data_IF_621906298839
#
_entry.id   IF_621906298839
#
_cell.length_a   1.000
_cell.length_b   1.000
_cell.length_c   1.000
_cell.angle_alpha   90.00
_cell.angle_beta   90.00
_cell.angle_gamma   90.00
#
_symmetry.space_group_name_H-M   'P 1'
#
loop_
_entity.id
_entity.type
_entity.pdbx_description
1 polymer ?
#
# COMPACT_ATOMS: atom_id res chain seq x y z
N UNK A 1 -23.60 2.00 -19.71
CA UNK A 1 -22.29 1.64 -19.49
C UNK A 1 -21.46 2.67 -19.74
N UNK A 2 -21.34 4.51 -19.85
CA UNK A 2 -20.63 5.06 -19.20
C UNK A 2 -20.39 5.28 -17.89
N UNK A 3 -21.76 4.87 -17.09
CA UNK A 3 -20.91 5.08 -15.46
C UNK A 3 -19.78 4.12 -15.08
N UNK A 4 -19.84 2.79 -15.52
CA UNK A 4 -19.26 2.28 -14.78
C UNK A 4 -17.52 2.58 -15.75
N UNK A 5 -17.38 3.42 -16.43
CA UNK A 5 -15.59 3.65 -17.06
C UNK A 5 -15.77 4.78 -15.94
N UNK A 6 -16.58 5.62 -15.73
CA UNK A 6 -16.14 7.05 -14.99
C UNK A 6 -15.97 6.29 -13.45
N UNK A 7 -16.41 5.10 -12.63
CA UNK A 7 -15.93 4.87 -11.45
C UNK A 7 -15.06 3.88 -11.58
N UNK A 8 -14.75 3.17 -12.29
CA UNK A 8 -13.36 2.20 -12.93
C UNK A 8 -12.42 3.35 -12.99
N UNK A 9 -12.30 4.33 -13.58
CA UNK A 9 -11.56 5.52 -13.98
C UNK A 9 -11.09 6.13 -12.42
N UNK A 10 -11.99 6.88 -11.71
CA UNK A 10 -11.90 6.99 -10.44
C UNK A 10 -11.42 6.07 -9.23
N UNK A 11 -11.33 4.87 -9.31
CA UNK A 11 -11.08 3.54 -8.32
C UNK A 11 -9.35 3.22 -8.69
N UNK A 12 -9.60 3.42 -10.30
CA UNK A 12 -8.23 3.25 -10.33
C UNK A 12 -7.11 4.31 -10.85
N UNK A 13 -7.72 5.91 -10.41
CA UNK A 13 -6.49 6.86 -9.69
C UNK A 13 -6.55 6.43 -8.55
N UNK A 14 -7.89 6.32 -7.70
CA UNK A 14 -7.22 6.27 -6.12
C UNK A 14 -6.80 5.16 -5.75
N UNK A 15 -6.86 3.99 -6.54
CA UNK A 15 -6.14 2.63 -6.35
C UNK A 15 -4.53 3.15 -6.33
N UNK A 16 -4.54 3.42 -7.67
CA UNK A 16 -2.87 4.43 -7.61
C UNK A 16 -2.18 4.80 -6.74
N UNK A 17 -3.29 6.17 -6.20
CA UNK A 17 -2.73 7.04 -5.45
C UNK A 17 -2.61 6.32 -4.27
N UNK A 18 -3.41 5.24 -3.40
CA UNK A 18 -3.49 5.13 -2.00
C UNK A 18 -2.52 3.42 -2.14
N UNK A 19 -2.14 3.12 -3.09
CA UNK A 19 -0.90 1.93 -3.17
C UNK A 19 0.39 2.94 -2.98
N UNK A 20 0.51 4.60 -3.20
CA UNK A 20 2.03 4.99 -3.46
C UNK A 20 1.70 5.26 -1.84
N UNK A 21 0.86 5.77 -1.38
CA UNK A 21 0.53 6.39 -0.11
C UNK A 21 0.81 5.70 1.35
N UNK A 22 0.12 4.52 0.78
CA UNK A 22 0.60 2.97 1.94
C UNK A 22 1.61 2.76 1.66
N UNK A 23 2.19 2.48 0.81
CA UNK A 23 3.53 1.72 0.57
C UNK A 23 4.57 2.75 1.10
N UNK A 24 4.39 3.97 1.02
CA UNK A 24 5.34 4.91 1.90
C UNK A 24 5.22 5.00 2.95
N UNK A 25 3.99 5.03 3.56
CA UNK A 25 3.57 4.87 5.28
C UNK A 25 3.93 3.38 5.75
N UNK A 26 4.04 2.20 5.07
CA UNK A 26 4.22 1.34 5.61
C UNK A 26 5.97 1.22 5.65
N UNK A 27 6.68 1.62 4.52
CA UNK A 27 8.17 1.53 4.62
C UNK A 27 8.47 2.38 5.77
N UNK A 28 8.10 3.79 6.04
CA UNK A 28 8.31 4.61 7.29
C UNK A 28 8.05 3.92 8.62
N UNK A 29 7.12 3.54 8.92
CA UNK A 29 6.30 2.50 10.08
C UNK A 29 7.23 1.00 9.91
N UNK A 30 7.56 0.36 9.37
CA UNK A 30 8.32 -0.52 8.82
C UNK A 30 9.98 -0.31 9.60
N UNK A 31 9.96 0.67 8.49
CA UNK A 31 11.53 1.46 9.68
C UNK A 31 11.43 1.73 10.63
N UNK A 32 10.69 2.18 11.52
CA UNK A 32 10.69 2.42 12.49
C UNK A 32 10.82 1.56 13.63
N UNK A 33 9.89 0.59 13.38
CA UNK A 33 9.58 -0.40 13.89
C UNK A 33 10.49 -1.00 13.73
N UNK A 34 11.88 -1.74 13.02
CA UNK A 34 12.73 -2.43 12.77
C UNK A 34 13.66 -1.98 13.27
N UNK A 35 13.67 -0.69 14.26
CA UNK A 35 14.79 -0.42 15.11
C UNK A 35 14.58 -1.26 16.73
N UNK A 36 13.58 -2.20 16.69
CA UNK A 36 13.32 -2.97 17.88
C UNK A 36 12.77 -4.24 16.91
N UNK A 37 13.75 -5.62 18.04
CA UNK A 37 13.73 -6.80 17.53
C UNK A 37 12.31 -7.17 17.46
N UNK A 38 11.28 -7.18 17.92
CA UNK A 38 10.18 -7.01 18.30
C UNK A 38 9.36 -6.64 16.81
N UNK A 39 9.38 -5.14 16.75
CA UNK A 39 8.93 -4.35 16.12
C UNK A 39 9.44 -5.56 14.45
N UNK A 40 10.53 -5.84 13.96
CA UNK A 40 10.63 -6.80 13.10
C UNK A 40 10.11 -7.63 13.09
N UNK A 41 9.22 -8.48 13.89
CA UNK A 41 8.00 -9.75 13.46
C UNK A 41 7.11 -9.13 13.19
N UNK A 42 6.73 -8.08 13.27
CA UNK A 42 4.94 -7.49 12.72
C UNK A 42 5.34 -6.53 11.69
N UNK A 43 6.76 -5.80 11.64
CA UNK A 43 7.38 -4.90 10.12
C UNK A 43 7.52 -5.42 9.67
N UNK A 44 8.10 -6.89 9.11
CA UNK A 44 8.37 -7.85 8.37
C UNK A 44 7.09 -7.89 7.21
N UNK A 45 6.06 -8.72 7.56
CA UNK A 45 4.58 -9.29 7.52
C UNK A 45 4.05 -7.80 6.70
N UNK A 46 4.15 -6.86 7.88
CA UNK A 46 3.98 -5.21 7.17
C UNK A 46 4.30 -4.93 6.31
N UNK A 47 5.03 -4.78 5.50
CA UNK A 47 6.57 -4.59 4.19
C UNK A 47 5.99 -5.52 3.39
N UNK A 48 5.38 -6.89 3.54
CA UNK A 48 5.26 -7.73 2.67
C UNK A 48 3.22 -7.10 1.85
N UNK A 49 2.98 -7.21 2.66
CA UNK A 49 1.82 -6.64 2.63
C UNK A 49 1.28 -5.28 2.34
N UNK A 50 2.23 -4.05 2.44
CA UNK A 50 2.48 -3.09 1.99
C UNK A 50 2.67 -2.86 0.56
N UNK A 51 3.90 -4.04 -0.04
CA UNK A 51 4.20 -4.46 -1.23
C UNK A 51 3.11 -4.80 -1.62
N UNK A 52 2.10 -6.16 -1.67
CA UNK A 52 0.97 -6.46 -2.38
C UNK A 52 0.07 -5.61 -2.81
N UNK A 53 -0.36 -4.60 -1.35
CA UNK A 53 -1.21 -3.31 -2.18
C UNK A 53 -0.50 -2.16 -2.79
N UNK A 54 0.72 -2.13 -2.78
CA UNK A 54 1.45 -1.51 -3.98
C UNK A 54 1.28 -1.99 -5.58
N UNK A 55 1.27 -4.04 -5.74
CA UNK A 55 1.11 -4.29 -6.40
C UNK A 55 -0.05 -4.10 -7.74
N UNK A 56 -0.80 -4.41 -6.37
CA UNK A 56 -3.02 -4.02 -6.84
C UNK A 56 -3.08 -2.60 -6.78
N UNK A 57 -2.40 -1.67 -6.21
CA UNK A 57 -2.85 -0.09 -6.81
C UNK A 57 -1.79 0.44 -8.14
N UNK A 58 -0.92 -0.48 -8.16
CA UNK A 58 -0.60 0.31 -9.81
C UNK A 58 -1.39 -0.99 -11.19
N UNK A 59 -1.79 -2.67 -10.60
CA UNK A 59 -2.35 -3.38 -11.43
C UNK A 59 -4.10 -3.04 -11.62
#
# INVERSE_FOLDING_TARGET
MALWRLLAAILALTGRLLGIVLGLVFLIVGLLLSITVVGAIIGIPLMIFGLMLMVRGLF
#
